data_IF_934245076632
#
_entry.id   IF_934245076632
#
_cell.length_a   1.000
_cell.length_b   1.000
_cell.length_c   1.000
_cell.angle_alpha   90.00
_cell.angle_beta   90.00
_cell.angle_gamma   90.00
#
_symmetry.space_group_name_H-M   'P 1'
#
loop_
_entity.id
_entity.type
_entity.pdbx_description
1 polymer ?
#
# COMPACT_ATOMS: atom_id res chain seq x y z
N UNK A 1 -58.59 -33.96 0.35
CA UNK A 1 -59.02 -32.50 0.55
C UNK A 1 -57.24 -32.29 1.39
N UNK A 2 -57.45 -30.38 1.19
CA UNK A 2 -56.24 -30.05 1.16
C UNK A 2 -56.11 -29.75 2.86
N UNK A 3 -54.60 -29.74 3.24
CA UNK A 3 -54.01 -28.64 4.40
C UNK A 3 -53.12 -27.88 4.00
N UNK A 4 -53.00 -26.80 3.52
CA UNK A 4 -52.33 -25.52 2.48
C UNK A 4 -52.34 -24.70 3.52
N UNK A 5 -51.44 -23.83 3.32
CA UNK A 5 -51.18 -22.59 4.45
C UNK A 5 -50.41 -22.58 5.67
N UNK A 6 -48.94 -22.64 5.07
CA UNK A 6 -48.21 -21.68 5.33
C UNK A 6 -47.21 -20.71 6.36
N UNK A 7 -46.45 -21.07 6.23
CA UNK A 7 -45.19 -20.23 7.21
C UNK A 7 -44.83 -18.97 6.89
N UNK A 8 -45.37 -17.86 7.15
CA UNK A 8 -44.54 -16.27 6.97
C UNK A 8 -45.00 -15.34 8.04
N UNK A 9 -44.53 -15.51 9.31
CA UNK A 9 -44.41 -14.03 9.76
C UNK A 9 -42.84 -14.05 10.19
N UNK A 10 -42.26 -13.31 8.38
CA UNK A 10 -40.89 -12.74 8.35
C UNK A 10 -40.73 -11.15 9.03
N UNK A 11 -39.96 -11.72 10.09
CA UNK A 11 -39.90 -10.31 11.10
C UNK A 11 -38.64 -9.43 10.05
N UNK A 12 -39.38 -8.38 9.14
CA UNK A 12 -38.90 -7.51 8.76
C UNK A 12 -38.20 -6.55 9.52
N UNK A 13 -36.66 -6.40 10.03
CA UNK A 13 -35.82 -5.65 11.02
C UNK A 13 -35.61 -4.79 9.23
N UNK A 14 -36.50 -3.31 8.69
CA UNK A 14 -35.71 -2.60 7.86
C UNK A 14 -34.61 -1.91 9.32
N UNK A 15 -33.23 -2.65 8.74
CA UNK A 15 -31.78 -2.14 8.92
C UNK A 15 -31.82 -0.76 8.04
N UNK A 16 -31.98 0.76 8.54
CA UNK A 16 -31.54 1.60 7.69
C UNK A 16 -29.92 1.91 7.63
N UNK A 17 -29.75 1.61 6.15
CA UNK A 17 -28.08 2.17 6.57
C UNK A 17 -27.73 3.62 6.65
N UNK A 18 -26.66 3.26 7.64
CA UNK A 18 -26.04 4.42 7.70
C UNK A 18 -25.03 4.86 7.00
N UNK A 19 -25.52 6.19 6.40
CA UNK A 19 -24.76 6.98 4.65
C UNK A 19 -23.41 7.78 5.53
N UNK A 20 -22.58 7.05 5.07
CA UNK A 20 -21.18 7.71 4.96
C UNK A 20 -20.88 9.72 4.70
N UNK A 21 -22.20 9.78 4.96
CA UNK A 21 -22.34 11.50 5.74
C UNK A 21 -22.02 11.84 7.03
N UNK A 22 -21.90 10.70 7.72
CA UNK A 22 -22.14 11.17 9.23
C UNK A 22 -20.50 10.32 9.55
N UNK A 23 -19.85 10.62 8.84
CA UNK A 23 -18.15 9.96 9.50
C UNK A 23 -17.42 10.86 9.18
N UNK A 24 -17.39 11.98 8.40
CA UNK A 24 -16.54 12.84 7.89
C UNK A 24 -16.03 14.38 7.95
N UNK A 25 -16.98 14.46 9.51
CA UNK A 25 -17.09 15.60 9.84
C UNK A 25 -16.46 15.47 11.48
N UNK A 26 -15.32 15.22 11.55
CA UNK A 26 -14.41 16.09 12.77
C UNK A 26 -12.86 15.63 12.48
N UNK A 27 -11.85 16.09 12.39
CA UNK A 27 -10.94 16.04 11.99
C UNK A 27 -9.88 17.24 11.42
N UNK A 28 -10.23 18.45 11.76
CA UNK A 28 -9.75 19.81 11.75
C UNK A 28 -7.93 19.65 12.36
N UNK A 29 -6.82 19.03 12.03
CA UNK A 29 -5.63 19.53 12.92
C UNK A 29 -4.98 20.70 12.53
N UNK A 30 -5.12 22.40 13.38
CA UNK A 30 -4.68 23.15 13.07
C UNK A 30 -3.38 23.34 13.92
N UNK A 31 -2.53 22.73 13.26
CA UNK A 31 -0.77 22.81 13.71
C UNK A 31 -0.42 24.32 13.74
N UNK A 32 -0.45 25.38 14.42
CA UNK A 32 0.46 26.22 14.78
C UNK A 32 1.40 25.75 14.85
N UNK A 33 2.73 26.68 13.87
CA UNK A 33 4.13 26.44 14.07
C UNK A 33 4.52 27.77 14.47
N UNK A 34 4.69 28.50 15.51
CA UNK A 34 5.59 29.64 15.70
C UNK A 34 6.48 29.07 16.14
N UNK A 35 7.66 29.99 15.52
CA UNK A 35 8.86 29.28 16.11
C UNK A 35 10.24 30.04 15.30
N UNK A 36 10.11 31.42 15.87
CA UNK A 36 11.21 32.26 15.57
C UNK A 36 12.55 32.02 16.13
N UNK A 37 13.68 32.13 15.02
CA UNK A 37 15.11 33.01 15.46
C UNK A 37 16.34 32.60 15.78
N UNK A 38 17.23 32.20 15.86
CA UNK A 38 18.77 32.77 15.88
C UNK A 38 19.60 32.32 14.57
N UNK A 39 20.34 33.33 14.01
CA UNK A 39 21.48 33.79 14.52
C UNK A 39 22.59 32.99 13.86
N UNK A 40 22.84 33.40 12.38
CA UNK A 40 24.16 33.84 12.04
C UNK A 40 25.65 33.49 12.27
N UNK A 41 25.99 33.30 11.59
CA UNK A 41 27.88 32.86 11.55
C UNK A 41 28.05 32.11 10.52
N UNK A 42 28.58 31.92 9.47
CA UNK A 42 30.05 32.00 8.48
C UNK A 42 30.05 32.29 7.77
N UNK A 43 30.68 33.60 7.26
CA UNK A 43 31.25 33.85 5.78
C UNK A 43 32.50 33.40 5.20
N UNK A 44 32.46 32.84 4.27
CA UNK A 44 33.73 32.96 3.57
C UNK A 44 34.36 31.92 3.70
N UNK A 45 34.92 30.67 2.85
CA UNK A 45 35.44 29.95 2.18
C UNK A 45 35.59 29.65 0.60
N UNK A 46 36.02 30.61 0.21
CA UNK A 46 35.97 30.44 -1.62
C UNK A 46 37.08 29.30 -1.93
N UNK A 47 36.77 28.24 -2.41
CA UNK A 47 37.86 27.53 -3.26
C UNK A 47 36.74 27.38 -4.89
N UNK A 48 37.11 27.86 -5.83
CA UNK A 48 36.54 28.27 -7.43
C UNK A 48 37.29 27.02 -7.69
N UNK A 49 36.83 25.54 -7.93
CA UNK A 49 37.87 24.78 -8.65
C UNK A 49 36.86 23.51 -9.10
N UNK A 50 36.32 23.94 -10.74
CA UNK A 50 35.86 23.15 -12.16
C UNK A 50 35.67 21.64 -11.59
N UNK A 51 34.18 21.71 -10.60
CA UNK A 51 34.17 20.33 -11.15
C UNK A 51 32.58 20.27 -11.25
N UNK A 52 31.86 21.12 -12.45
CA UNK A 52 30.55 20.99 -12.99
C UNK A 52 30.64 19.50 -13.66
N UNK A 53 30.24 18.71 -13.32
CA UNK A 53 30.00 17.23 -13.71
C UNK A 53 29.55 16.22 -12.68
N UNK A 54 29.32 16.23 -11.38
CA UNK A 54 28.83 14.80 -11.07
C UNK A 54 27.70 15.13 -9.86
N UNK A 55 26.73 15.89 -10.26
CA UNK A 55 25.38 15.81 -9.09
C UNK A 55 24.70 14.81 -8.87
N UNK A 56 25.04 13.51 -9.45
CA UNK A 56 24.58 12.12 -8.91
C UNK A 56 25.57 11.74 -8.00
N UNK A 57 24.88 12.08 -6.76
CA UNK A 57 25.84 11.10 -5.44
C UNK A 57 26.25 12.82 -4.36
N UNK A 58 26.20 13.60 -4.28
CA UNK A 58 26.91 14.32 -3.31
C UNK A 58 25.54 14.69 -2.14
N UNK A 59 24.06 14.20 -2.39
CA UNK A 59 23.21 14.12 -1.08
C UNK A 59 22.92 12.78 -0.92
N UNK A 60 23.75 11.40 -1.19
CA UNK A 60 23.67 10.31 -0.67
C UNK A 60 24.19 10.54 0.91
N UNK A 61 23.09 9.86 1.75
CA UNK A 61 22.98 10.09 3.33
C UNK A 61 24.51 9.32 3.95
N UNK A 62 25.07 10.05 4.37
CA UNK A 62 26.37 9.19 5.06
C UNK A 62 26.27 8.11 5.97
N UNK A 63 24.72 7.67 5.94
CA UNK A 63 24.32 6.50 6.38
C UNK A 63 24.54 5.69 5.50
N UNK A 64 25.01 4.06 5.76
CA UNK A 64 25.32 3.25 4.94
C UNK A 64 23.27 2.50 4.62
N UNK A 65 23.08 2.29 3.39
CA UNK A 65 21.46 2.04 3.53
C UNK A 65 21.88 0.56 3.02
N UNK A 66 21.53 -0.41 4.31
CA UNK A 66 21.60 -1.77 3.82
C UNK A 66 20.49 -2.16 2.83
N UNK A 67 20.11 -2.35 1.93
CA UNK A 67 18.96 -2.88 1.58
C UNK A 67 18.23 -4.58 2.15
N UNK A 68 17.69 -4.47 2.75
CA UNK A 68 16.79 -5.19 3.68
C UNK A 68 15.94 -6.33 2.41
N UNK A 69 15.67 -7.54 2.93
CA UNK A 69 15.22 -8.62 2.38
C UNK A 69 13.78 -8.10 2.83
N UNK A 70 12.59 -8.37 1.74
CA UNK A 70 11.48 -7.69 2.13
C UNK A 70 10.78 -8.78 3.14
N UNK A 71 9.87 -8.59 4.25
CA UNK A 71 9.45 -9.42 4.95
C UNK A 71 8.12 -10.50 4.92
N UNK A 72 7.99 -11.29 4.80
CA UNK A 72 7.08 -12.30 4.23
C UNK A 72 5.63 -11.90 4.09
N UNK A 73 5.12 -10.80 5.54
CA UNK A 73 4.28 -10.17 5.86
C UNK A 73 3.85 -9.21 4.30
N UNK A 74 4.63 -8.14 4.23
CA UNK A 74 4.86 -7.04 3.02
C UNK A 74 4.75 -7.49 1.71
N UNK A 75 5.07 -9.21 1.42
CA UNK A 75 5.06 -9.48 0.34
C UNK A 75 3.88 -9.80 -0.02
N UNK A 76 2.97 -10.46 1.02
CA UNK A 76 1.48 -11.02 1.02
C UNK A 76 0.97 -10.03 0.77
N UNK A 77 0.89 -8.68 1.46
CA UNK A 77 0.04 -7.56 1.30
C UNK A 77 0.54 -7.52 -0.05
N UNK A 78 1.27 -6.98 -0.79
CA UNK A 78 1.93 -6.63 -2.20
C UNK A 78 0.66 -7.38 -3.05
N UNK A 79 1.03 -9.34 -2.91
CA UNK A 79 0.87 -10.68 -3.72
C UNK A 79 -0.94 -9.85 -3.60
N UNK A 80 -1.59 -10.02 -2.73
CA UNK A 80 -3.27 -9.90 -2.12
C UNK A 80 -3.13 -8.59 -2.26
N UNK A 81 -2.83 -7.50 -2.53
CA UNK A 81 -3.67 -6.31 -3.57
C UNK A 81 -3.12 -6.23 -5.00
N UNK A 82 -2.01 -6.84 -5.52
CA UNK A 82 -2.76 -7.47 -7.07
C UNK A 82 -3.77 -8.35 -7.00
N UNK A 83 -3.53 -9.61 -6.45
CA UNK A 83 -5.03 -9.99 -6.77
C UNK A 83 -5.79 -8.93 -7.07
N UNK A 84 -6.28 -8.48 -5.93
CA UNK A 84 -7.25 -7.70 -5.58
C UNK A 84 -7.81 -6.66 -7.05
N UNK A 85 -6.90 -6.25 -7.21
CA UNK A 85 -6.53 -5.07 -8.13
C UNK A 85 -6.94 -5.78 -9.88
N UNK A 86 -6.48 -7.00 -9.90
CA UNK A 86 -6.71 -7.64 -11.38
C UNK A 86 -8.35 -8.53 -11.52
N UNK A 87 -8.57 -9.02 -10.59
CA UNK A 87 -9.93 -9.33 -9.98
C UNK A 87 -10.72 -8.56 -10.34
N UNK A 88 -11.10 -7.44 -9.51
CA UNK A 88 -11.55 -5.61 -9.59
C UNK A 88 -11.53 -5.65 -10.96
N UNK A 89 -10.73 -4.99 -12.06
CA UNK A 89 -10.40 -5.10 -13.17
C UNK A 89 -11.21 -6.08 -14.31
N UNK A 90 -10.94 -7.45 -13.74
CA UNK A 90 -11.41 -8.51 -14.60
C UNK A 90 -13.15 -8.27 -14.49
N UNK A 91 -13.53 -8.28 -13.30
CA UNK A 91 -15.17 -8.13 -12.75
C UNK A 91 -15.72 -7.10 -14.18
N UNK A 92 -15.07 -5.93 -14.16
CA UNK A 92 -15.72 -4.64 -15.28
C UNK A 92 -15.38 -5.28 -16.56
N UNK A 93 -14.75 -6.20 -16.89
CA UNK A 93 -14.40 -6.37 -18.38
C UNK A 93 -15.35 -7.58 -18.73
N UNK A 94 -14.54 -8.71 -18.17
CA UNK A 94 -14.73 -10.20 -18.84
C UNK A 94 -16.08 -10.98 -17.18
N UNK A 95 -15.67 -10.40 -16.09
CA UNK A 95 -17.17 -10.68 -14.87
C UNK A 95 -16.16 -11.66 -14.27
N UNK A 96 -15.93 -12.20 -13.58
CA UNK A 96 -15.66 -12.80 -12.65
C UNK A 96 -16.25 -14.58 -12.54
N UNK A 97 -14.88 -15.52 -12.67
CA UNK A 97 -15.36 -17.07 -12.78
C UNK A 97 -14.34 -17.41 -11.31
N UNK A 98 -14.13 -18.94 -11.14
CA UNK A 98 -14.12 -19.31 -10.18
C UNK A 98 -12.78 -20.04 -10.44
N UNK A 99 -13.01 -20.47 -12.06
CA UNK A 99 -11.02 -20.55 -12.96
C UNK A 99 -10.24 -19.18 -12.78
N UNK A 100 -11.16 -18.45 -13.07
CA UNK A 100 -10.38 -16.80 -13.38
C UNK A 100 -9.44 -16.29 -12.38
N UNK A 101 -10.75 -16.85 -10.76
CA UNK A 101 -10.13 -16.49 -9.48
C UNK A 101 -8.92 -17.29 -9.13
N UNK A 102 -8.73 -18.45 -8.81
CA UNK A 102 -7.98 -19.48 -8.83
C UNK A 102 -6.68 -19.10 -9.64
N UNK A 103 -6.75 -19.00 -10.99
CA UNK A 103 -5.65 -18.57 -11.76
C UNK A 103 -4.87 -17.49 -11.43
N UNK A 104 -4.96 -16.59 -11.09
CA UNK A 104 -5.10 -15.21 -10.90
C UNK A 104 -4.47 -15.21 -9.43
N UNK A 105 -4.91 -16.15 -8.39
CA UNK A 105 -3.59 -16.65 -7.07
C UNK A 105 -2.57 -17.71 -7.26
N UNK A 106 -2.80 -18.56 -8.19
CA UNK A 106 -2.36 -19.10 -8.70
C UNK A 106 -0.92 -18.82 -9.35
N UNK A 107 -0.86 -17.77 -10.19
CA UNK A 107 -0.06 -16.90 -11.20
C UNK A 107 0.78 -15.76 -9.97
N UNK A 108 0.23 -15.11 -9.51
CA UNK A 108 0.34 -14.44 -8.57
C UNK A 108 1.52 -14.76 -7.88
N UNK A 109 0.62 -15.61 -7.26
CA UNK A 109 1.49 -16.23 -5.48
C UNK A 109 2.67 -17.65 -6.04
N UNK A 110 2.49 -17.64 -7.41
CA UNK A 110 4.09 -18.38 -8.03
C UNK A 110 5.26 -17.13 -7.82
N UNK A 111 4.47 -15.77 -8.61
CA UNK A 111 5.28 -15.09 -9.22
C UNK A 111 5.75 -14.13 -7.86
N UNK A 112 5.16 -14.28 -6.76
CA UNK A 112 5.59 -13.34 -5.51
C UNK A 112 6.24 -14.84 -4.99
N UNK A 113 6.02 -15.98 -4.44
CA UNK A 113 6.98 -16.42 -4.27
C UNK A 113 8.80 -16.95 -4.75
N UNK A 114 8.40 -17.21 -6.39
CA UNK A 114 9.97 -16.62 -7.60
C UNK A 114 10.61 -15.31 -6.73
N UNK A 115 10.06 -13.90 -6.66
CA UNK A 115 11.05 -13.04 -5.92
C UNK A 115 11.05 -12.91 -4.93
N UNK A 116 10.35 -13.59 -3.96
CA UNK A 116 10.08 -13.40 -2.81
C UNK A 116 11.80 -14.57 -2.07
N UNK A 117 11.65 -16.10 -2.86
CA UNK A 117 13.13 -16.51 -2.98
C UNK A 117 14.48 -16.13 -3.44
N UNK A 118 14.04 -14.99 -4.59
CA UNK A 118 15.10 -14.47 -5.29
C UNK A 118 16.15 -13.91 -4.66
N UNK A 119 14.92 -12.73 -3.56
CA UNK A 119 14.95 -11.59 -2.79
C UNK A 119 15.75 -12.03 -1.56
N UNK A 120 15.04 -12.89 -0.63
CA UNK A 120 16.00 -13.62 0.13
C UNK A 120 17.39 -14.31 0.06
N UNK A 121 17.35 -14.99 -0.74
CA UNK A 121 18.60 -15.78 -1.31
C UNK A 121 20.05 -14.65 -1.59
N UNK A 122 19.85 -13.48 -2.24
CA UNK A 122 20.52 -12.22 -3.00
C UNK A 122 20.85 -11.14 -1.52
N UNK A 123 19.71 -11.27 -0.01
CA UNK A 123 20.30 -10.41 0.61
C UNK A 123 21.62 -11.03 1.42
N UNK A 124 22.66 -9.84 1.89
CA UNK A 124 23.54 -10.52 2.71
C UNK A 124 22.65 -10.75 3.91
N UNK A 125 23.48 -11.97 4.97
CA UNK A 125 23.07 -11.74 6.65
C UNK A 125 24.09 -10.33 7.10
N UNK A 126 23.00 -9.99 7.69
CA UNK A 126 23.91 -8.87 8.62
C UNK A 126 24.13 -9.50 10.12
#
# INVERSE_FOLDING_TARGET
>A
MSADGSDEDEVVAESEPATVADIIEEAEPSATVDGERSEAGHEERSEAGDDEGAVAGSFAPDIEVTPQAPTPENTMFVALGVCLTILALADTIVGLSLVLVATVFAAVGLTAAVCYGVLVHTTPET
#
